data_IF_851014426737
#
_entry.id   IF_851014426737
#
_cell.length_a   1.000
_cell.length_b   1.000
_cell.length_c   1.000
_cell.angle_alpha   90.00
_cell.angle_beta   90.00
_cell.angle_gamma   90.00
#
_symmetry.space_group_name_H-M   'P 1'
#
loop_
_entity.id
_entity.type
_entity.pdbx_description
1 polymer ?
#
# COMPACT_ATOMS: atom_id res chain seq x y z
N UNK A 1 18.32 9.66 -2.83
CA UNK A 1 17.31 9.34 -2.72
C UNK A 1 16.08 9.27 -3.27
N UNK A 2 15.36 8.03 -3.73
CA UNK A 2 14.25 8.18 -4.77
C UNK A 2 12.94 9.07 -4.42
N UNK A 3 12.91 9.96 -5.42
CA UNK A 3 11.29 10.51 -5.51
C UNK A 3 9.92 9.81 -5.23
N UNK A 4 8.79 10.35 -5.17
CA UNK A 4 7.62 9.44 -5.09
C UNK A 4 7.36 8.62 -6.75
N UNK A 5 7.81 9.69 -7.52
CA UNK A 5 7.39 9.18 -8.69
C UNK A 5 8.54 7.94 -9.28
N UNK A 6 9.55 8.36 -9.09
CA UNK A 6 10.51 6.72 -9.24
C UNK A 6 10.19 5.80 -8.29
N UNK A 7 9.69 5.95 -6.85
CA UNK A 7 9.03 4.20 -6.04
C UNK A 7 7.97 3.95 -7.34
N UNK A 8 6.97 4.89 -7.76
CA UNK A 8 5.58 4.34 -8.22
C UNK A 8 5.87 3.54 -9.23
N UNK A 9 6.75 4.05 -10.40
CA UNK A 9 7.53 3.61 -11.16
C UNK A 9 7.97 1.82 -11.26
N UNK A 10 9.32 2.01 -10.13
CA UNK A 10 9.56 0.73 -9.87
C UNK A 10 9.33 -0.37 -9.19
N UNK A 11 7.90 -0.15 -8.54
CA UNK A 11 7.11 -1.43 -7.97
C UNK A 11 6.03 -1.72 -8.85
N UNK A 12 5.54 -0.89 -10.07
CA UNK A 12 4.53 -1.36 -10.93
C UNK A 12 5.50 -2.06 -11.70
N UNK A 13 6.67 -1.59 -11.69
CA UNK A 13 7.57 -2.85 -12.75
C UNK A 13 8.26 -3.70 -12.04
N UNK A 14 8.55 -4.03 -11.08
CA UNK A 14 8.57 -4.97 -10.18
C UNK A 14 7.74 -6.06 -10.09
N UNK A 15 6.68 -5.45 -10.18
CA UNK A 15 5.85 -6.34 -9.51
C UNK A 15 5.17 -6.90 -10.79
N UNK A 16 4.70 -6.10 -12.13
CA UNK A 16 4.60 -6.65 -13.42
C UNK A 16 5.61 -7.86 -13.77
N UNK A 17 6.96 -7.79 -13.36
CA UNK A 17 8.20 -8.72 -13.42
C UNK A 17 7.63 -10.05 -12.79
N UNK A 18 7.26 -9.80 -11.16
CA UNK A 18 7.06 -10.80 -10.75
C UNK A 18 5.54 -11.71 -10.63
N UNK A 19 4.21 -11.07 -11.14
CA UNK A 19 3.55 -11.26 -11.61
C UNK A 19 3.22 -10.98 -12.89
N UNK A 20 3.44 -11.74 -13.81
CA UNK A 20 3.04 -11.22 -15.42
C UNK A 20 1.82 -11.20 -15.41
N UNK A 21 0.78 -11.87 -14.77
CA UNK A 21 -0.69 -11.91 -15.31
C UNK A 21 -1.39 -10.08 -14.46
N UNK A 22 -0.55 -9.34 -13.58
CA UNK A 22 -1.24 -7.84 -12.97
C UNK A 22 -0.63 -7.30 -14.51
N UNK A 23 -0.30 -7.07 -15.06
CA UNK A 23 -0.33 -6.43 -16.69
C UNK A 23 -1.66 -5.93 -16.96
N UNK A 24 -2.78 -7.09 -17.01
CA UNK A 24 -3.85 -6.78 -17.45
C UNK A 24 -4.89 -7.01 -16.04
N UNK A 25 -4.44 -6.80 -14.79
CA UNK A 25 -5.24 -6.29 -13.79
C UNK A 25 -5.69 -5.21 -14.41
N UNK A 26 -7.03 -5.11 -13.82
CA UNK A 26 -8.28 -4.19 -14.12
C UNK A 26 -7.93 -3.19 -12.36
N UNK A 27 -8.75 -2.22 -12.41
CA UNK A 27 -8.85 -0.90 -11.47
C UNK A 27 -9.16 -1.99 -10.18
N UNK A 28 -10.45 -2.19 -10.57
CA UNK A 28 -11.30 -3.36 -9.53
C UNK A 28 -9.82 -4.34 -8.57
N UNK A 29 -9.14 -4.89 -9.79
CA UNK A 29 -8.06 -6.01 -9.02
C UNK A 29 -7.01 -5.37 -8.39
N UNK A 30 -6.81 -4.15 -8.80
CA UNK A 30 -5.74 -3.08 -7.93
C UNK A 30 -6.20 -3.13 -6.37
N UNK A 31 -7.41 -2.73 -6.34
CA UNK A 31 -8.01 -1.93 -5.38
C UNK A 31 -8.16 -2.93 -4.08
N UNK A 32 -8.39 -4.63 -4.82
CA UNK A 32 -8.79 -5.68 -4.33
C UNK A 32 -7.02 -5.96 -3.69
N UNK A 33 -6.41 -5.85 -4.30
CA UNK A 33 -5.00 -5.95 -3.57
C UNK A 33 -4.46 -5.29 -2.52
N UNK A 34 -4.81 -4.12 -2.70
CA UNK A 34 -5.28 -3.07 -1.79
C UNK A 34 -5.49 -3.56 -0.41
N UNK A 35 -6.27 -4.00 -0.62
CA UNK A 35 -7.40 -4.61 0.62
C UNK A 35 -6.65 -5.84 1.23
N UNK A 36 -5.86 -6.88 0.38
CA UNK A 36 -5.54 -7.90 0.82
C UNK A 36 -4.32 -7.50 1.82
N UNK A 37 -3.57 -6.28 1.13
CA UNK A 37 -2.18 -5.93 2.29
C UNK A 37 -2.60 -5.26 3.45
N UNK A 38 -3.81 -4.45 3.24
CA UNK A 38 -4.47 -4.19 4.56
C UNK A 38 -4.68 -5.30 5.95
N UNK A 39 -5.45 -6.44 5.20
CA UNK A 39 -5.75 -7.17 6.09
C UNK A 39 -4.24 -7.90 6.40
N UNK A 40 -3.24 -7.97 5.60
CA UNK A 40 -1.90 -8.65 6.30
C UNK A 40 -1.34 -7.89 7.27
N UNK A 41 -1.72 -5.90 7.12
CA UNK A 41 -1.13 -5.20 8.27
C UNK A 41 -1.35 -5.16 9.66
N UNK A 42 -3.14 -5.61 9.55
CA UNK A 42 -3.95 -6.21 10.21
C UNK A 42 -3.66 -6.98 11.26
N UNK A 43 -3.10 -8.21 10.28
CA UNK A 43 -2.45 -9.13 11.24
C UNK A 43 -1.56 -9.18 11.61
N UNK A 44 -0.57 -8.26 11.33
CA UNK A 44 1.12 -8.20 11.68
C UNK A 44 1.18 -6.90 13.10
N UNK A 45 -0.24 -6.31 13.26
CA UNK A 45 -0.15 -5.36 14.17
C UNK A 45 -0.75 -5.91 15.57
N UNK A 46 -1.80 -6.95 15.07
CA UNK A 46 -2.66 -7.57 16.28
C UNK A 46 -1.69 -8.63 16.65
N UNK A 47 -0.66 -9.07 15.72
CA UNK A 47 0.71 -10.15 16.22
C UNK A 47 1.11 -9.66 17.04
N UNK A 48 1.60 -8.30 17.08
CA UNK A 48 2.68 -7.42 17.87
C UNK A 48 2.00 -6.86 19.01
N UNK A 49 1.02 -6.83 19.01
CA UNK A 49 -0.27 -6.85 20.07
C UNK A 49 -0.73 -7.72 20.80
N UNK A 50 0.14 -8.96 20.32
CA UNK A 50 -0.51 -10.06 21.25
C UNK A 50 -1.60 -10.59 21.20
N UNK A 51 -2.78 -9.82 20.47
CA UNK A 51 -4.05 -10.12 20.02
C UNK A 51 -4.31 -11.41 19.56
N UNK A 52 -3.22 -11.18 18.15
CA UNK A 52 -3.37 -12.96 17.17
C UNK A 52 -2.34 -13.08 17.16
N UNK A 53 -2.47 -14.77 17.30
CA UNK A 53 -1.52 -15.51 17.40
C UNK A 53 -1.89 -16.79 15.62
N UNK A 54 -0.87 -15.79 14.56
CA UNK A 54 -1.42 -16.60 13.60
C UNK A 54 -0.30 -18.19 14.19
N UNK A 55 -0.42 -19.54 12.57
CA UNK A 55 0.42 -20.19 12.52
C UNK A 55 1.84 -19.72 12.88
N UNK A 56 2.73 -20.58 13.52
CA UNK A 56 3.88 -19.98 13.64
C UNK A 56 4.90 -20.04 12.53
N UNK A 57 4.06 -21.03 11.81
CA UNK A 57 5.22 -21.13 10.20
C UNK A 57 4.76 -20.15 9.40
N UNK A 58 4.29 -19.58 9.78
CA UNK A 58 3.59 -18.45 9.12
C UNK A 58 3.83 -16.62 9.37
N UNK A 59 5.35 -16.64 8.79
CA UNK A 59 6.10 -15.74 8.96
C UNK A 59 5.60 -14.17 8.47
N UNK A 60 4.55 -14.70 7.59
CA UNK A 60 3.91 -13.11 6.92
C UNK A 60 3.61 -12.22 7.88
N UNK A 61 3.24 -12.34 9.34
CA UNK A 61 2.47 -11.33 9.95
C UNK A 61 4.41 -10.72 11.23
N UNK A 62 5.25 -11.40 10.82
CA UNK A 62 6.54 -11.22 11.96
C UNK A 62 7.03 -9.85 11.72
N UNK A 63 6.80 -8.68 10.72
CA UNK A 63 6.98 -7.71 10.53
C UNK A 63 6.16 -6.94 10.09
N UNK A 64 5.34 -5.93 11.18
CA UNK A 64 4.30 -4.86 11.13
C UNK A 64 4.93 -3.86 10.24
N UNK A 65 6.17 -3.64 10.16
CA UNK A 65 6.73 -2.30 9.59
C UNK A 65 7.08 -3.09 8.03
N UNK A 66 7.42 -3.80 7.61
CA UNK A 66 7.49 -4.03 5.89
C UNK A 66 6.27 -4.51 6.10
N UNK A 67 5.40 -4.77 6.56
CA UNK A 67 3.85 -4.78 5.98
C UNK A 67 2.79 -3.20 5.56
N UNK A 68 2.98 -2.56 6.41
CA UNK A 68 3.01 -1.19 6.34
C UNK A 68 3.55 -0.80 5.04
N UNK A 69 5.18 -0.78 4.65
CA UNK A 69 5.73 -0.66 3.58
C UNK A 69 5.02 -1.50 2.27
N UNK A 70 4.64 -2.86 2.20
CA UNK A 70 4.19 -3.20 1.48
C UNK A 70 2.42 -2.55 1.18
N UNK A 71 2.13 -2.31 2.03
CA UNK A 71 0.90 -1.74 1.37
C UNK A 71 0.98 -0.28 0.95
N UNK A 72 1.79 0.42 1.20
CA UNK A 72 2.12 1.56 0.94
C UNK A 72 3.08 1.61 -1.24
N UNK A 73 3.48 0.27 -0.48
CA UNK A 73 4.06 -0.36 -2.08
C UNK A 73 3.03 -0.68 -2.89
N UNK A 74 1.76 -1.44 -2.69
CA UNK A 74 0.35 -1.25 -3.61
C UNK A 74 -0.14 0.18 -3.90
N UNK A 75 -0.20 0.98 -3.20
CA UNK A 75 -0.80 1.90 -3.45
C UNK A 75 -0.32 3.04 -4.10
N UNK A 76 0.85 2.31 -4.13
CA UNK A 76 1.83 3.23 -5.29
C UNK A 76 1.72 2.42 -7.15
N UNK A 77 1.67 1.26 -6.72
CA UNK A 77 1.25 0.51 -8.27
C UNK A 77 -0.03 1.08 -8.37
N UNK A 78 -1.07 1.10 -7.68
CA UNK A 78 -2.37 1.67 -7.85
C UNK A 78 -2.16 3.36 -8.93
N UNK A 79 -1.46 3.91 -7.87
CA UNK A 79 -1.29 5.36 -8.24
C UNK A 79 -0.65 5.28 -9.97
N UNK A 80 0.34 4.66 -10.10
CA UNK A 80 1.04 4.48 -11.25
C UNK A 80 0.33 3.84 -12.22
N UNK A 81 -0.69 3.55 -11.92
CA UNK A 81 -1.61 2.61 -13.03
C UNK A 81 -2.87 3.87 -13.32
N UNK A 82 -3.34 4.44 -12.36
CA UNK A 82 -4.32 5.37 -12.87
C UNK A 82 -3.31 6.72 -13.31
N UNK A 83 -2.40 7.03 -13.18
CA UNK A 83 -1.75 8.15 -13.84
C UNK A 83 -2.01 9.37 -13.09
N UNK A 84 -1.79 9.45 -12.46
CA UNK A 84 -1.53 10.84 -11.44
C UNK A 84 -0.64 11.58 -10.81
N UNK A 85 0.06 12.88 -11.01
CA UNK A 85 0.83 13.03 -9.74
C UNK A 85 0.19 12.77 -8.42
N UNK A 86 0.68 12.31 -7.44
CA UNK A 86 0.67 12.24 -6.31
C UNK A 86 0.75 13.21 -5.22
N UNK A 87 2.52 13.75 -5.48
CA UNK A 87 2.94 14.96 -4.74
C UNK A 87 1.98 15.82 -4.99
N UNK A 88 1.18 16.21 -6.30
CA UNK A 88 0.25 16.83 -6.09
C UNK A 88 -1.05 16.68 -5.41
N UNK A 89 -1.17 15.33 -5.49
CA UNK A 89 -2.43 15.03 -4.52
C UNK A 89 -2.36 15.07 -3.28
N UNK A 90 -1.26 14.68 -2.63
CA UNK A 90 -0.78 14.73 -1.19
C UNK A 90 -0.74 16.01 -1.08
N UNK A 91 -0.37 17.22 -1.65
CA UNK A 91 -0.13 18.50 -0.78
C UNK A 91 -1.63 19.01 -0.53
N UNK A 92 -2.84 18.44 -1.63
CA UNK A 92 -4.34 19.40 -1.56
C UNK A 92 -4.75 18.20 -0.26
N UNK A 93 -4.14 16.89 -0.46
CA UNK A 93 -5.19 16.63 1.36
C UNK A 93 -4.66 16.96 2.26
N UNK A 94 -3.31 17.18 2.08
CA UNK A 94 -2.45 17.96 3.66
C UNK A 94 -3.27 19.21 4.01
N UNK A 95 -3.24 20.18 3.19
CA UNK A 95 -4.08 21.50 3.04
C UNK A 95 -5.35 21.09 3.35
N UNK A 96 -5.91 20.26 2.91
CA UNK A 96 -7.23 19.98 3.70
C UNK A 96 -7.51 19.42 5.00
N UNK A 97 -6.42 19.20 5.64
CA UNK A 97 -5.88 18.72 7.06
C UNK A 97 -5.73 19.41 8.30
N UNK A 98 -5.22 20.36 7.38
CA UNK A 98 -4.71 21.94 7.92
C UNK A 98 -6.05 23.04 8.03
N UNK A 99 -6.54 23.38 6.98
CA UNK A 99 -7.58 24.29 6.92
C UNK A 99 -8.96 23.53 7.31
N UNK A 100 -9.30 22.76 7.66
CA UNK A 100 -10.47 22.32 7.63
C UNK A 100 -10.33 22.17 9.38
N UNK A 101 -11.80 22.70 10.12
CA UNK A 101 -11.70 22.34 11.58
C UNK A 101 -12.76 20.64 11.11
N UNK A 102 -12.16 19.93 12.35
CA UNK A 102 -12.59 18.45 12.65
C UNK A 102 -14.28 18.67 11.88
N UNK A 103 -14.59 17.49 11.47
CA UNK A 103 -15.75 17.40 11.44
C UNK A 103 -16.96 16.50 11.91
N UNK A 104 -16.18 16.59 13.98
CA UNK A 104 -16.49 15.68 14.67
C UNK A 104 -15.93 16.17 16.14
#
# INVERSE_FOLDING_TARGET
>A
MKTIKEWQKEFKEACEKRFPDSKQWTDQDRLLSVVRQLADVSGGVQKELGIYHPNPKNKTYDDPNHRLAALIAEAFILVEKRNFDLEIELQKVLDFYIKNKPLW
#
